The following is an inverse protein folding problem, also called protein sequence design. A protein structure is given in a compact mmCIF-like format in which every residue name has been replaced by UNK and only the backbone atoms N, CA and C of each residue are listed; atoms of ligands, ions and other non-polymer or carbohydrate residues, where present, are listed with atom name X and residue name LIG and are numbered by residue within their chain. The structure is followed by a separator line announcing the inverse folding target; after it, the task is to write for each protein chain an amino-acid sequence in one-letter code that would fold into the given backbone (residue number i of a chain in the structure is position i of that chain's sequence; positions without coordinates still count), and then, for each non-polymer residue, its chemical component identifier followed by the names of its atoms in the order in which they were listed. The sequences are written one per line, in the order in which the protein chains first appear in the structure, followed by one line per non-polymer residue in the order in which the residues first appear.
data_IF_915521069752
#
_entry.id   IF_915521069752
#
_cell.length_a   1.000
_cell.length_b   1.000
_cell.length_c   1.000
_cell.angle_alpha   90.00
_cell.angle_beta   90.00
_cell.angle_gamma   90.00
#
_symmetry.space_group_name_H-M   'P 1'
#
loop_
_entity.id
_entity.type
_entity.pdbx_description
1 polymer ?
#
# COMPACT_ATOMS: atom_id res chain seq x y z
N UNK A 1 -37.28 -20.47 2.23
CA UNK A 1 -36.03 -21.10 1.90
C UNK A 1 -34.78 -20.08 2.13
N UNK A 2 -34.86 -18.52 2.39
CA UNK A 2 -34.24 -17.43 2.07
C UNK A 2 -32.39 -18.49 1.85
N UNK A 3 -31.90 -18.22 0.76
CA UNK A 3 -30.14 -18.15 0.88
C UNK A 3 -29.70 -17.17 1.55
N UNK A 4 -28.92 -17.81 2.65
CA UNK A 4 -27.84 -16.79 2.72
C UNK A 4 -27.44 -16.02 2.30
N UNK A 5 -26.62 -15.20 2.20
CA UNK A 5 -25.33 -14.84 1.81
C UNK A 5 -24.16 -15.07 1.69
N UNK A 6 -23.25 -15.62 0.79
CA UNK A 6 -22.33 -16.36 1.18
C UNK A 6 -21.02 -15.20 1.69
N UNK A 7 -21.28 -15.41 3.12
CA UNK A 7 -20.11 -14.43 4.00
C UNK A 7 -18.32 -14.29 3.12
N UNK A 8 -18.11 -14.99 1.71
CA UNK A 8 -17.20 -15.14 1.52
C UNK A 8 -16.60 -13.93 0.60
N UNK A 9 -15.54 -13.05 0.23
CA UNK A 9 -15.44 -12.66 -0.98
C UNK A 9 -15.23 -13.10 -1.85
N UNK A 10 -15.63 -12.32 -3.07
CA UNK A 10 -15.32 -12.99 -4.37
C UNK A 10 -13.89 -12.36 -4.77
N UNK A 11 -13.05 -13.25 -5.35
CA UNK A 11 -11.94 -13.08 -6.15
C UNK A 11 -11.32 -11.76 -6.65
N UNK A 12 -12.71 -11.06 -6.89
CA UNK A 12 -12.31 -9.61 -7.52
C UNK A 12 -12.32 -8.71 -6.29
N UNK A 13 -12.76 -8.68 -5.16
CA UNK A 13 -12.41 -8.19 -3.87
C UNK A 13 -11.45 -8.66 -3.47
N UNK A 14 -11.45 -9.82 -3.39
CA UNK A 14 -9.90 -10.16 -2.48
C UNK A 14 -8.59 -9.32 -3.38
N UNK A 15 -8.86 -9.71 -4.48
CA UNK A 15 -7.63 -8.93 -5.48
C UNK A 15 -7.59 -7.26 -4.96
N UNK A 16 -8.87 -6.54 -5.52
CA UNK A 16 -8.99 -5.35 -4.92
C UNK A 16 -8.34 -4.78 -3.70
N UNK A 17 -8.45 -5.85 -2.58
CA UNK A 17 -7.96 -5.32 -1.10
C UNK A 17 -6.26 -5.34 -1.14
N UNK A 18 -6.11 -6.66 -2.08
CA UNK A 18 -4.50 -6.56 -2.13
C UNK A 18 -4.20 -5.30 -3.29
N UNK A 19 -4.46 -5.17 -3.83
CA UNK A 19 -4.06 -3.89 -4.78
C UNK A 19 -4.34 -2.52 -4.09
N UNK A 20 -4.97 -2.42 -3.15
CA UNK A 20 -5.25 -1.06 -1.95
C UNK A 20 -3.83 -1.34 -1.53
N UNK A 21 -3.97 -2.79 -0.79
CA UNK A 21 -2.82 -2.97 -0.02
C UNK A 21 -1.48 -2.38 -0.46
N UNK A 22 -0.95 -3.37 -1.45
CA UNK A 22 0.29 -3.14 -1.74
C UNK A 22 0.41 -1.31 -2.48
N UNK A 23 -0.49 -0.46 -2.64
CA UNK A 23 -0.52 0.92 -3.24
C UNK A 23 -0.41 1.50 -2.25
N UNK A 24 -0.99 1.42 -0.96
CA UNK A 24 -0.22 2.44 -0.38
C UNK A 24 0.59 1.88 0.71
N UNK A 25 1.32 0.40 0.74
CA UNK A 25 2.49 0.66 0.76
C UNK A 25 3.40 1.04 0.16
N UNK A 26 3.38 1.12 -1.16
CA UNK A 26 4.64 1.83 -1.71
C UNK A 26 3.96 3.22 -2.10
N UNK A 27 3.07 3.59 -1.63
CA UNK A 27 2.98 5.37 -1.10
C UNK A 27 4.08 5.63 0.25
N UNK A 28 3.63 4.47 1.25
CA UNK A 28 4.51 5.09 2.21
C UNK A 28 6.13 5.00 2.35
N UNK A 29 6.57 3.79 1.74
CA UNK A 29 7.67 3.77 0.82
C UNK A 29 8.21 5.08 0.16
N UNK A 30 7.01 5.81 -0.51
CA UNK A 30 7.86 7.05 -1.26
C UNK A 30 7.30 8.26 -0.17
N UNK A 31 7.11 8.09 1.20
CA UNK A 31 6.81 9.34 1.66
C UNK A 31 8.03 9.05 2.34
N UNK A 32 8.35 8.15 2.75
CA UNK A 32 9.44 7.70 3.65
C UNK A 32 10.91 8.42 3.00
N UNK A 33 11.07 8.00 2.39
CA UNK A 33 12.43 7.87 1.39
C UNK A 33 12.46 9.17 0.19
N UNK A 34 11.63 9.13 -0.48
CA UNK A 34 11.46 9.58 -1.58
C UNK A 34 11.34 11.67 -1.24
N UNK A 35 11.99 12.29 -2.54
CA UNK A 35 11.84 13.69 -2.24
C UNK A 35 11.45 13.96 -3.69
N UNK A 36 11.37 12.87 -4.95
CA UNK A 36 10.96 13.11 -6.45
C UNK A 36 11.11 11.60 -7.17
N UNK A 37 10.54 11.90 -8.14
CA UNK A 37 10.34 10.27 -8.81
C UNK A 37 9.20 9.58 -8.20
N UNK A 38 8.15 9.91 -7.63
CA UNK A 38 7.39 8.69 -6.72
C UNK A 38 6.77 7.74 -7.20
N UNK A 39 6.60 7.58 -8.82
CA UNK A 39 6.11 7.02 -9.32
C UNK A 39 7.22 5.79 -10.59
N UNK A 40 8.71 6.65 -10.51
CA UNK A 40 9.65 5.97 -11.01
C UNK A 40 9.55 5.89 -12.40
N UNK A 41 9.03 7.28 -13.28
CA UNK A 41 8.50 7.07 -14.42
C UNK A 41 10.13 7.62 -15.20
N UNK A 42 11.37 7.70 -14.37
CA UNK A 42 12.95 7.46 -15.07
C UNK A 42 13.48 5.84 -13.93
N UNK A 43 14.96 5.61 -14.11
CA UNK A 43 15.34 5.29 -13.20
C UNK A 43 15.70 5.33 -12.19
N UNK A 44 15.70 5.51 -10.66
CA UNK A 44 15.59 5.38 -10.18
C UNK A 44 17.56 6.15 -9.48
N UNK A 45 17.63 7.16 -9.13
CA UNK A 45 18.90 8.01 -8.82
C UNK A 45 18.85 8.49 -6.85
N UNK A 46 20.35 8.28 -6.96
CA UNK A 46 20.67 8.94 -5.71
C UNK A 46 20.03 10.46 -5.48
N UNK A 47 20.02 11.01 -6.38
CA UNK A 47 18.83 12.12 -6.25
C UNK A 47 17.23 12.14 -6.35
N UNK A 48 16.80 11.21 -6.16
CA UNK A 48 15.33 10.96 -5.72
C UNK A 48 15.49 10.23 -4.34
N UNK A 49 16.28 9.84 -3.87
CA UNK A 49 16.39 9.46 -2.50
C UNK A 49 16.38 10.79 -1.23
N UNK A 50 15.53 11.10 -0.05
CA UNK A 50 15.60 12.30 0.74
C UNK A 50 16.41 11.92 1.51
N UNK A 51 17.86 13.23 1.86
CA UNK A 51 19.00 13.37 2.48
C UNK A 51 18.71 12.76 4.21
N UNK A 52 17.38 13.49 4.60
CA UNK A 52 16.69 13.01 5.84
C UNK A 52 15.74 11.80 5.69
N UNK A 53 16.23 10.91 6.05
CA UNK A 53 14.99 9.67 6.56
C UNK A 53 14.33 9.88 7.70
N UNK A 54 13.44 10.61 8.03
CA UNK A 54 12.47 10.32 8.92
C UNK A 54 11.40 9.65 8.54
N UNK A 55 10.79 8.62 9.46
CA UNK A 55 9.44 7.74 9.36
C UNK A 55 9.80 6.09 10.30
N UNK A 56 8.87 5.95 10.25
CA UNK A 56 8.20 4.42 10.76
C UNK A 56 8.28 3.44 9.91
N UNK A 57 8.84 2.48 9.23
CA UNK A 57 8.57 1.48 8.22
C UNK A 57 8.10 0.41 9.09
N UNK A 58 8.40 -0.36 10.19
CA UNK A 58 8.21 -1.42 10.96
C UNK A 58 6.57 -1.84 11.23
N UNK A 59 6.08 -1.11 11.37
CA UNK A 59 4.63 -1.44 11.74
C UNK A 59 3.19 -0.95 10.52
N UNK A 60 4.08 -0.07 9.83
CA UNK A 60 3.29 0.46 8.56
C UNK A 60 2.01 -0.87 7.44
N UNK A 61 3.14 -1.57 7.05
CA UNK A 61 2.95 -2.68 6.28
C UNK A 61 1.23 -3.57 7.21
N UNK A 62 1.40 -3.50 8.18
CA UNK A 62 0.12 -4.27 8.98
C UNK A 62 -0.52 -3.22 9.22
N UNK A 63 -0.41 -1.67 9.83
CA UNK A 63 -1.60 -0.89 10.13
C UNK A 63 -1.93 -0.85 8.29
N UNK A 64 -1.77 -1.04 7.21
CA UNK A 64 -1.90 -0.94 6.22
C UNK A 64 -2.75 -2.17 5.57
N UNK A 65 -2.47 -3.40 6.26
CA UNK A 65 -3.18 -4.42 5.71
C UNK A 65 -4.59 -4.33 6.55
N UNK A 66 -4.70 -4.14 7.84
CA UNK A 66 -5.83 -3.67 8.74
C UNK A 66 -6.97 -2.55 7.81
N UNK A 67 -6.42 -1.52 7.29
CA UNK A 67 -7.35 -0.57 7.03
C UNK A 67 -7.94 -0.82 5.24
N UNK A 68 -7.02 -2.14 4.89
CA UNK A 68 -7.24 -2.37 3.18
C UNK A 68 -8.54 -2.99 3.59
N UNK A 69 -8.47 -4.14 4.93
CA UNK A 69 -9.75 -4.60 5.05
C UNK A 69 -10.89 -4.48 5.83
N UNK A 70 -10.46 -2.68 6.42
CA UNK A 70 -11.57 -1.74 6.74
C UNK A 70 -12.63 -1.22 6.13
N UNK A 71 -11.88 -0.80 5.39
CA UNK A 71 -12.52 -0.01 3.79
C UNK A 71 -13.37 -0.97 3.17
#
# INVERSE_FOLDING_TARGET
MTAKPSSALTEEQSRKIDAYWRAANYLSVGQIYLRNNPLLRRPLTLGDVKHLKLGHWGTTPGQNFIYAHLN
#
